data_IF_552562484886
#
_entry.id   IF_552562484886
#
_cell.length_a   1.000
_cell.length_b   1.000
_cell.length_c   1.000
_cell.angle_alpha   90.00
_cell.angle_beta   90.00
_cell.angle_gamma   90.00
#
_symmetry.space_group_name_H-M   'P 1'
#
loop_
_entity.id
_entity.type
_entity.pdbx_description
1 polymer ?
#
# COMPACT_ATOMS: atom_id res chain seq x y z
N UNK A 1 27.88 16.45 0.14
CA UNK A 1 27.76 15.13 -0.18
C UNK A 1 27.10 15.21 -1.29
N UNK A 2 27.82 14.47 -2.56
CA UNK A 2 27.58 14.33 -3.87
C UNK A 2 26.44 13.72 -3.72
N UNK A 3 25.33 13.95 -3.93
CA UNK A 3 24.13 13.01 -3.93
C UNK A 3 24.36 11.99 -4.82
N UNK A 4 24.44 10.70 -5.54
CA UNK A 4 24.09 9.77 -6.80
C UNK A 4 22.79 10.19 -7.43
N UNK A 5 22.64 10.91 -8.03
CA UNK A 5 21.31 11.16 -8.72
C UNK A 5 20.93 9.71 -9.88
N UNK A 6 21.46 9.11 -9.67
CA UNK A 6 20.89 8.03 -10.81
C UNK A 6 20.84 7.21 -9.42
N UNK A 7 21.22 6.59 -7.95
CA UNK A 7 21.02 5.95 -7.01
C UNK A 7 19.25 6.70 -6.64
N UNK A 8 19.18 7.88 -6.37
CA UNK A 8 18.42 8.85 -5.74
C UNK A 8 16.74 8.71 -6.81
N UNK A 9 16.95 8.28 -8.00
CA UNK A 9 16.47 8.00 -9.03
C UNK A 9 15.62 6.67 -8.96
N UNK A 10 16.49 5.55 -8.65
CA UNK A 10 16.12 3.91 -8.56
C UNK A 10 15.49 4.02 -7.56
N UNK A 11 15.63 4.84 -6.21
CA UNK A 11 15.12 4.35 -4.85
C UNK A 11 13.77 5.07 -5.05
N UNK A 12 13.34 6.07 -5.73
CA UNK A 12 12.42 6.98 -5.84
C UNK A 12 10.97 6.16 -6.79
N UNK A 13 11.68 5.48 -7.70
CA UNK A 13 11.01 4.45 -8.57
C UNK A 13 10.54 3.21 -8.03
N UNK A 14 11.37 2.90 -6.70
CA UNK A 14 11.16 1.85 -6.24
C UNK A 14 9.96 2.08 -5.32
N UNK A 15 10.38 3.03 -4.67
CA UNK A 15 9.02 3.67 -3.81
C UNK A 15 7.76 3.31 -4.20
N UNK A 16 7.82 4.44 -5.34
CA UNK A 16 6.67 4.30 -6.59
C UNK A 16 6.06 2.88 -7.06
N UNK A 17 6.67 1.94 -7.01
CA UNK A 17 6.81 1.41 -7.64
C UNK A 17 5.62 0.00 -6.79
N UNK A 18 6.39 -0.16 -5.22
CA UNK A 18 5.87 -0.85 -4.16
C UNK A 18 4.83 0.25 -3.36
N UNK A 19 4.58 1.17 -3.24
CA UNK A 19 3.11 2.04 -3.41
C UNK A 19 2.12 1.51 -4.00
N UNK A 20 2.61 1.67 -5.07
CA UNK A 20 1.31 1.63 -6.05
C UNK A 20 0.92 0.20 -6.07
N UNK A 21 1.90 -0.76 -6.15
CA UNK A 21 1.47 -2.17 -5.93
C UNK A 21 0.72 -2.50 -4.83
N UNK A 22 1.72 -1.89 -3.89
CA UNK A 22 0.31 -2.64 -2.47
C UNK A 22 -1.03 -1.36 -2.08
N UNK A 23 -1.63 -0.44 -2.99
CA UNK A 23 -2.62 0.41 -3.47
C UNK A 23 -3.38 -0.40 -3.81
N UNK A 24 -2.98 -1.26 -4.48
CA UNK A 24 -3.44 -2.32 -5.89
C UNK A 24 -4.04 -3.17 -5.47
N UNK A 25 -2.58 -3.88 -4.30
CA UNK A 25 -3.17 -5.05 -3.76
C UNK A 25 -4.50 -4.80 -2.34
N UNK A 26 -4.58 -3.78 -1.57
CA UNK A 26 -5.43 -3.03 -0.84
C UNK A 26 -6.96 -3.05 -1.22
N UNK A 27 -6.93 -2.61 -2.87
CA UNK A 27 -8.44 -2.43 -3.68
C UNK A 27 -8.63 -3.71 -3.52
N UNK A 28 -7.87 -5.25 -4.25
CA UNK A 28 -8.17 -6.06 -4.57
C UNK A 28 -8.60 -6.99 -3.26
N UNK A 29 -7.77 -6.60 -2.21
CA UNK A 29 -8.38 -7.23 -1.04
C UNK A 29 -9.53 -6.76 -0.39
N UNK A 30 -9.84 -5.71 -0.82
CA UNK A 30 -11.17 -5.08 -0.56
C UNK A 30 -12.61 -5.82 -1.24
N UNK A 31 -12.18 -5.56 -2.41
CA UNK A 31 -12.97 -6.78 -3.49
C UNK A 31 -12.96 -7.87 -3.04
N UNK A 32 -12.38 -8.64 -2.33
CA UNK A 32 -12.66 -10.00 -1.80
C UNK A 32 -13.56 -9.69 -0.20
N UNK A 33 -13.13 -9.14 0.81
CA UNK A 33 -13.79 -8.95 1.73
C UNK A 33 -15.28 -8.89 1.71
N UNK A 34 -15.29 -7.80 0.33
CA UNK A 34 -16.89 -7.16 0.25
C UNK A 34 -17.77 -8.55 -0.20
N UNK A 35 -16.88 -9.24 -1.23
CA UNK A 35 -17.40 -10.83 -1.83
C UNK A 35 -17.75 -11.63 -0.87
N UNK A 36 -16.93 -11.88 0.52
CA UNK A 36 -16.69 -12.70 1.04
C UNK A 36 -18.14 -12.31 2.35
N UNK A 37 -18.44 -11.22 2.60
CA UNK A 37 -19.36 -10.70 3.72
C UNK A 37 -20.40 -10.49 2.84
N UNK A 38 -20.58 -10.29 1.25
CA UNK A 38 -21.87 -10.71 0.63
C UNK A 38 -22.52 -12.01 0.49
N UNK A 39 -21.61 -13.49 0.72
CA UNK A 39 -21.91 -14.89 0.34
C UNK A 39 -22.22 -15.14 2.24
N UNK A 40 -21.35 -14.79 3.03
CA UNK A 40 -20.83 -15.42 4.20
C UNK A 40 -22.03 -14.65 5.37
N UNK A 41 -22.28 -12.86 4.99
CA UNK A 41 -22.48 -12.03 6.14
C UNK A 41 -21.59 -11.30 7.12
N UNK A 42 -20.50 -12.00 6.87
CA UNK A 42 -19.55 -11.45 7.98
C UNK A 42 -18.06 -11.95 7.03
N UNK A 43 -16.92 -11.26 7.41
CA UNK A 43 -15.39 -11.38 7.03
C UNK A 43 -14.80 -11.91 8.18
N UNK A 44 -13.81 -12.68 8.04
CA UNK A 44 -12.71 -13.08 9.42
C UNK A 44 -11.72 -12.96 8.63
N UNK A 45 -10.67 -12.29 8.69
CA UNK A 45 -8.97 -12.65 8.39
C UNK A 45 -8.64 -12.56 9.74
N UNK A 46 -7.80 -14.13 9.67
CA UNK A 46 -7.18 -14.56 11.02
C UNK A 46 -6.01 -15.28 10.38
N UNK A 47 -4.71 -14.36 10.52
CA UNK A 47 -3.49 -14.94 10.48
C UNK A 47 -2.55 -15.45 11.70
N UNK A 48 -2.56 -16.65 11.34
CA UNK A 48 -1.93 -17.82 12.29
C UNK A 48 -0.52 -17.42 12.63
N UNK A 49 0.47 -16.63 11.26
CA UNK A 49 1.64 -16.44 11.69
C UNK A 49 2.40 -15.08 11.69
N UNK A 50 2.55 -15.05 12.77
CA UNK A 50 3.09 -13.83 12.93
C UNK A 50 4.03 -13.00 12.39
N UNK A 51 5.16 -13.67 11.61
CA UNK A 51 6.12 -13.07 10.73
C UNK A 51 4.87 -12.53 9.55
N UNK A 52 3.95 -12.88 9.13
CA UNK A 52 3.01 -12.65 8.32
C UNK A 52 2.29 -11.37 8.63
N UNK A 53 1.58 -11.91 9.58
CA UNK A 53 0.85 -11.01 10.04
C UNK A 53 1.34 -9.56 10.34
N UNK A 54 2.79 -9.18 10.56
CA UNK A 54 3.74 -8.23 10.86
C UNK A 54 4.05 -7.59 9.61
N UNK A 55 4.29 -8.01 9.08
CA UNK A 55 4.63 -7.93 7.16
C UNK A 55 3.54 -7.46 7.00
N UNK A 56 2.13 -7.67 6.83
CA UNK A 56 0.71 -7.20 6.49
C UNK A 56 0.70 -6.05 7.19
N UNK A 57 0.92 -5.47 8.90
CA UNK A 57 0.76 -4.21 9.40
C UNK A 57 1.61 -3.78 8.50
N UNK A 58 2.62 -3.68 8.41
CA UNK A 58 3.92 -2.83 7.92
C UNK A 58 3.90 -2.64 6.99
N UNK A 59 3.17 -3.14 6.08
CA UNK A 59 2.88 -3.09 4.90
C UNK A 59 1.15 -2.27 4.42
N UNK A 60 0.73 -2.53 5.37
CA UNK A 60 -0.64 -1.44 5.57
C UNK A 60 -0.23 -0.47 5.72
N UNK A 61 0.19 0.05 7.07
CA UNK A 61 1.24 1.36 7.56
C UNK A 61 1.69 1.95 6.73
N UNK A 62 2.50 1.13 5.41
CA UNK A 62 3.68 1.73 4.61
C UNK A 62 1.86 2.28 3.12
N UNK A 63 1.48 1.64 3.21
CA UNK A 63 0.41 2.00 2.08
C UNK A 63 -0.38 3.27 2.94
N UNK A 64 -1.18 3.26 3.72
CA UNK A 64 -1.80 4.12 4.09
C UNK A 64 -0.24 5.78 3.98
N UNK A 65 0.64 6.05 4.77
CA UNK A 65 1.17 7.09 4.30
C UNK A 65 0.97 6.99 2.53
N UNK A 66 1.89 6.50 2.08
CA UNK A 66 2.04 6.61 0.71
C UNK A 66 1.00 6.90 0.33
N UNK A 67 0.09 6.57 0.39
CA UNK A 67 -1.58 7.65 -0.30
C UNK A 67 -1.70 8.93 0.49
N UNK A 68 -1.33 9.09 1.26
CA UNK A 68 -1.66 10.31 1.85
C UNK A 68 -0.32 11.07 1.24
N UNK A 69 0.80 10.96 0.66
CA UNK A 69 1.94 11.34 0.30
C UNK A 69 1.18 11.47 -1.31
N UNK A 70 0.91 10.87 -1.70
CA UNK A 70 -0.07 10.24 -3.29
C UNK A 70 -0.92 11.48 -3.64
N UNK A 71 -2.04 11.26 -2.30
CA UNK A 71 -2.97 12.41 -2.78
C UNK A 71 -2.53 13.77 -2.23
N UNK A 72 -2.09 14.18 -1.40
CA UNK A 72 -1.47 15.76 -1.19
C UNK A 72 -0.63 16.03 -2.84
N UNK A 73 0.19 15.11 -3.39
CA UNK A 73 1.15 15.63 -4.45
C UNK A 73 0.12 15.97 -5.70
N UNK A 74 -1.22 14.88 -5.80
CA UNK A 74 -2.06 15.16 -6.58
C UNK A 74 -2.74 16.58 -6.67
N UNK A 75 -3.44 16.49 -5.43
CA UNK A 75 -4.03 18.13 -4.71
C UNK A 75 -2.99 19.40 -5.63
N UNK A 76 -1.83 19.16 -5.09
CA UNK A 76 -0.78 20.43 -5.29
C UNK A 76 -0.63 20.59 -6.49
N UNK A 77 -0.62 19.32 -7.39
CA UNK A 77 -0.59 19.34 -9.25
C UNK A 77 -1.71 19.90 -9.58
N UNK A 78 -2.76 19.69 -9.24
CA UNK A 78 -4.41 20.20 -9.75
C UNK A 78 -4.34 22.27 -9.03
N UNK A 79 -3.72 22.06 -8.25
CA UNK A 79 -3.45 23.81 -7.99
C UNK A 79 -2.67 24.55 -8.34
#
# INVERSE_FOLDING_TARGET
>A
MKTNTKLDRRIQMLFHTLGLSCLGGAIFLQILVFTDIAQQGYFMAVENNPAILTLEILLTAFALIYFIYIYQRLIRSIK
#
